data_IF_354140458676
#
_entry.id   IF_354140458676
#
_cell.length_a   1.000
_cell.length_b   1.000
_cell.length_c   1.000
_cell.angle_alpha   90.00
_cell.angle_beta   90.00
_cell.angle_gamma   90.00
#
_symmetry.space_group_name_H-M   'P 1'
#
loop_
_entity.id
_entity.type
_entity.pdbx_description
1 polymer ?
#
# COMPACT_ATOMS: atom_id res chain seq x y z
N UNK A 1 -9.97 1.51 27.22
CA UNK A 1 -11.17 0.18 27.53
C UNK A 1 -11.86 0.77 27.04
N UNK A 2 -12.32 1.89 26.85
CA UNK A 2 -13.11 3.10 25.77
C UNK A 2 -13.12 3.16 24.48
N UNK A 3 -11.68 3.22 24.08
CA UNK A 3 -11.59 2.85 22.95
C UNK A 3 -11.74 1.55 22.17
N UNK A 4 -11.55 0.80 23.01
CA UNK A 4 -12.38 -1.02 21.98
C UNK A 4 -13.52 -0.77 22.35
N UNK A 5 -14.61 -0.06 23.05
CA UNK A 5 -16.22 -0.05 22.57
C UNK A 5 -16.35 0.73 21.38
N UNK A 6 -15.28 1.94 21.47
CA UNK A 6 -15.64 2.52 20.38
C UNK A 6 -15.55 2.05 18.77
N UNK A 7 -14.64 1.42 19.21
CA UNK A 7 -13.76 0.77 17.81
C UNK A 7 -15.03 -0.38 17.77
N UNK A 8 -15.57 -0.74 18.53
CA UNK A 8 -16.61 -1.88 18.35
C UNK A 8 -17.93 -1.67 17.25
N UNK A 9 -18.34 -0.62 18.05
CA UNK A 9 -19.57 0.14 17.69
C UNK A 9 -19.24 0.33 16.35
N UNK A 10 -18.28 1.34 16.03
CA UNK A 10 -17.88 1.96 14.87
C UNK A 10 -17.91 0.73 13.51
N UNK A 11 -17.10 -0.09 14.36
CA UNK A 11 -17.11 -1.39 13.20
C UNK A 11 -18.50 -2.36 12.73
N UNK A 12 -19.01 -2.53 13.83
CA UNK A 12 -20.37 -2.79 14.02
C UNK A 12 -21.30 -2.47 12.70
N UNK A 13 -21.26 -1.10 13.44
CA UNK A 13 -22.15 -0.33 12.65
C UNK A 13 -21.85 0.29 11.26
N UNK A 14 -20.58 0.28 10.66
CA UNK A 14 -20.06 0.05 9.28
C UNK A 14 -20.65 -0.88 8.56
N UNK A 15 -20.06 -2.45 9.29
CA UNK A 15 -20.57 -3.98 8.60
C UNK A 15 -21.88 -3.88 8.48
N UNK A 16 -22.97 -3.65 9.10
CA UNK A 16 -24.20 -3.63 9.28
C UNK A 16 -24.80 -2.38 7.86
N UNK A 17 -24.45 -1.51 7.45
CA UNK A 17 -24.76 -0.55 6.55
C UNK A 17 -24.34 -1.06 5.13
N UNK A 18 -23.78 -2.00 5.14
CA UNK A 18 -23.34 -2.30 4.13
C UNK A 18 -22.74 -1.27 2.90
N UNK A 19 -22.12 -0.41 3.03
CA UNK A 19 -20.84 0.48 2.01
C UNK A 19 -20.02 -1.25 1.99
N UNK A 20 -19.83 -1.73 0.57
CA UNK A 20 -18.84 -2.82 0.18
C UNK A 20 -17.74 -2.50 1.39
N UNK A 21 -17.56 -3.64 2.52
CA UNK A 21 -16.42 -3.70 3.37
C UNK A 21 -15.39 -4.30 2.64
N UNK A 22 -15.50 -4.96 1.49
CA UNK A 22 -14.79 -5.18 0.28
C UNK A 22 -13.86 -4.01 -0.12
N UNK A 23 -14.84 -2.97 -1.00
CA UNK A 23 -14.63 -1.76 -1.61
C UNK A 23 -14.01 -0.80 -0.66
N UNK A 24 -14.43 -0.53 0.69
CA UNK A 24 -13.56 0.17 1.56
C UNK A 24 -11.86 -0.46 2.02
N UNK A 25 -12.07 -1.60 1.59
CA UNK A 25 -11.15 -2.48 2.28
C UNK A 25 -10.12 -2.31 0.93
N UNK A 26 -9.83 -2.37 -0.03
CA UNK A 26 -9.48 -1.98 -1.61
C UNK A 26 -9.42 -0.46 -1.97
N UNK A 27 -10.36 0.58 -1.43
CA UNK A 27 -10.04 1.69 -1.67
C UNK A 27 -9.04 2.13 -0.90
N UNK A 28 -9.26 1.64 0.75
CA UNK A 28 -8.27 1.75 1.53
C UNK A 28 -6.64 1.69 1.57
N UNK A 29 -6.92 0.02 1.53
CA UNK A 29 -5.90 -0.90 2.25
C UNK A 29 -5.02 -1.42 0.08
N UNK A 30 -5.89 -1.07 -0.88
CA UNK A 30 -5.01 -1.20 -1.85
C UNK A 30 -3.61 -0.72 -1.95
N UNK A 31 -3.88 1.16 -2.07
CA UNK A 31 -2.89 1.70 -2.03
C UNK A 31 -2.20 1.40 -1.36
N UNK A 32 -2.15 1.29 0.10
CA UNK A 32 -1.14 1.10 1.50
C UNK A 32 -0.39 0.04 1.33
N UNK A 33 -0.77 -0.79 0.73
CA UNK A 33 0.04 -2.60 0.87
C UNK A 33 0.17 -2.14 -0.44
N UNK A 34 0.47 -1.75 -1.84
CA UNK A 34 0.97 -1.67 -3.14
C UNK A 34 2.25 -0.81 -2.54
N UNK A 35 1.59 0.32 -2.21
CA UNK A 35 3.12 1.67 -1.57
C UNK A 35 3.94 1.30 -0.51
N UNK A 36 3.07 0.25 0.14
CA UNK A 36 4.75 -0.50 0.86
C UNK A 36 5.43 -1.71 0.36
N UNK A 37 4.53 -2.61 -0.42
CA UNK A 37 5.28 -3.55 -1.00
C UNK A 37 6.14 -2.95 -2.25
N UNK A 38 5.56 -1.92 -3.07
CA UNK A 38 7.05 -1.48 -4.22
C UNK A 38 7.24 -0.37 -3.78
N UNK A 39 7.49 0.63 -3.04
CA UNK A 39 7.98 2.03 -2.39
C UNK A 39 9.40 1.32 -1.34
N UNK A 40 8.75 0.26 -0.45
CA UNK A 40 9.63 -0.19 0.66
C UNK A 40 10.91 -0.57 -0.19
N UNK A 41 10.91 -1.69 -0.96
CA UNK A 41 12.31 -2.18 -1.64
C UNK A 41 13.18 -1.22 -2.31
N UNK A 42 12.44 -0.65 -2.99
CA UNK A 42 13.20 0.88 -3.79
C UNK A 42 14.22 1.53 -2.44
N UNK A 43 13.16 2.47 -1.48
CA UNK A 43 13.26 2.91 -0.52
C UNK A 43 14.72 2.37 0.91
N UNK A 44 14.44 1.33 1.22
CA UNK A 44 15.40 0.32 1.34
C UNK A 44 16.73 0.61 0.83
N UNK A 45 17.33 0.51 -0.50
CA UNK A 45 18.31 0.24 -0.85
C UNK A 45 18.86 1.73 -1.19
N UNK A 46 17.88 2.76 -1.23
CA UNK A 46 18.44 4.16 -1.52
C UNK A 46 19.42 4.79 0.38
N UNK A 47 17.85 4.33 1.28
CA UNK A 47 18.57 4.72 2.39
C UNK A 47 19.71 3.68 3.19
N UNK A 48 19.37 2.55 3.15
CA UNK A 48 20.24 1.78 3.85
C UNK A 48 21.71 1.91 3.20
N UNK A 49 22.81 2.22 3.59
CA UNK A 49 24.52 2.17 3.30
C UNK A 49 25.11 0.92 2.83
N UNK A 50 24.66 -0.10 3.51
CA UNK A 50 24.78 -1.72 3.16
C UNK A 50 24.45 -2.63 2.22
N UNK A 51 23.18 -2.00 1.59
CA UNK A 51 22.72 -2.03 0.13
C UNK A 51 23.40 -1.13 -0.67
N UNK A 52 24.35 -0.31 -0.36
CA UNK A 52 24.84 0.87 -2.02
C UNK A 52 25.73 -0.20 -2.47
N UNK A 53 26.17 -1.49 -2.41
CA UNK A 53 26.68 -2.36 -3.37
C UNK A 53 26.08 -1.95 -4.83
N UNK A 54 24.48 -2.16 -4.00
CA UNK A 54 23.46 -2.78 -5.23
C UNK A 54 22.82 -1.12 -5.76
N UNK A 55 23.04 -0.05 -5.60
CA UNK A 55 23.22 1.21 -6.45
C UNK A 55 23.45 0.67 -7.65
N UNK A 56 22.63 1.48 -8.27
CA UNK A 56 23.21 1.24 -9.94
C UNK A 56 22.91 0.33 -10.88
N UNK A 57 22.22 -1.23 -10.30
CA UNK A 57 22.49 -2.33 -11.19
C UNK A 57 21.19 -1.87 -12.47
N UNK A 58 20.86 -2.63 -12.95
CA UNK A 58 19.86 -2.39 -14.13
C UNK A 58 18.53 -3.06 -13.32
N UNK A 59 18.84 -3.80 -12.72
CA UNK A 59 17.67 -4.69 -11.76
C UNK A 59 17.00 -3.43 -10.83
N UNK A 60 17.76 -2.46 -10.01
CA UNK A 60 16.77 -1.53 -9.41
C UNK A 60 16.26 -0.53 -10.70
N UNK A 61 16.69 -0.09 -11.29
CA UNK A 61 15.84 0.81 -12.43
C UNK A 61 14.65 -0.24 -13.04
N UNK A 62 14.72 -1.60 -13.40
CA UNK A 62 13.73 -2.52 -13.76
C UNK A 62 12.88 -2.49 -12.86
N UNK A 63 13.23 -2.81 -11.60
CA UNK A 63 12.29 -2.66 -10.27
C UNK A 63 11.56 -1.57 -9.90
N UNK A 64 12.15 -0.73 -9.71
CA UNK A 64 11.49 0.92 -10.10
C UNK A 64 10.63 1.33 -10.92
N UNK A 65 10.88 0.95 -12.24
CA UNK A 65 9.99 1.09 -13.65
C UNK A 65 8.42 0.38 -13.25
N UNK A 66 8.91 -1.15 -13.07
CA UNK A 66 7.84 -2.16 -12.70
C UNK A 66 6.91 -1.71 -11.35
N UNK A 67 7.92 -0.92 -10.45
CA UNK A 67 7.11 -0.95 -9.32
C UNK A 67 6.16 0.86 -9.41
N UNK A 68 6.36 1.76 -10.43
CA UNK A 68 6.23 2.90 -10.66
C UNK A 68 4.28 2.37 -11.81
N UNK A 69 5.01 1.51 -12.61
CA UNK A 69 3.25 0.91 -13.15
C UNK A 69 2.76 0.68 -12.35
N UNK A 70 2.98 -0.81 -11.93
CA UNK A 70 2.02 -1.39 -11.01
C UNK A 70 1.57 -0.44 -9.83
N UNK A 71 2.29 0.53 -9.66
CA UNK A 71 1.66 2.08 -8.65
C UNK A 71 0.38 3.07 -9.13
N UNK A 72 1.02 2.96 -10.79
CA UNK A 72 0.01 3.91 -11.57
C UNK A 72 -1.35 2.87 -11.77
N UNK A 73 -1.04 1.33 -12.27
CA UNK A 73 -1.96 0.66 -12.47
C UNK A 73 -3.35 0.82 -11.28
N UNK A 74 -2.44 0.35 -10.15
CA UNK A 74 -3.62 0.18 -9.08
C UNK A 74 -3.98 1.59 -8.29
N UNK A 75 -3.39 3.09 -8.67
CA UNK A 75 -4.09 4.10 -8.34
C UNK A 75 -5.14 3.92 -9.50
N UNK A 76 -4.98 3.83 -10.27
CA UNK A 76 -5.96 3.82 -11.82
C UNK A 76 -7.42 2.82 -10.93
N UNK A 77 -6.99 1.53 -10.97
CA UNK A 77 -8.17 0.79 -10.41
C UNK A 77 -8.33 1.17 -8.67
N UNK A 78 -8.16 2.30 -8.45
CA UNK A 78 -8.80 2.62 -7.39
C UNK A 78 -9.66 4.03 -7.15
N UNK A 79 -9.70 4.72 -8.74
CA UNK A 79 -10.17 6.16 -9.13
C UNK A 79 -11.29 5.92 -9.72
N UNK A 80 -11.10 4.62 -11.06
CA UNK A 80 -11.90 4.42 -11.74
C UNK A 80 -12.57 3.42 -11.29
#
# INVERSE_FOLDING_TARGET
RMTAAFMLVVCWLVATLNPSILGMIETLGGPVIASILFLMPMYAIRKVPAMAKYRGQASNVFVTAVGLVAITALVYSLIG
#
